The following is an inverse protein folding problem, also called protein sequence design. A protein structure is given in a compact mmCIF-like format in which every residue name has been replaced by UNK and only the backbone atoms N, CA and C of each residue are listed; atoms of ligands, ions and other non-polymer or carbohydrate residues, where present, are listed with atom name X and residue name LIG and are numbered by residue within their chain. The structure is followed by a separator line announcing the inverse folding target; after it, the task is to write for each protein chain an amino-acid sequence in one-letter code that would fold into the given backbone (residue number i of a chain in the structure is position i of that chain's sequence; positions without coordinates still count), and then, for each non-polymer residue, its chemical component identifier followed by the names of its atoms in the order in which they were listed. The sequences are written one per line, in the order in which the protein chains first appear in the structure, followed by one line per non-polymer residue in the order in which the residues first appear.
data_IF_710047284566
#
_entry.id   IF_710047284566
#
_cell.length_a   1.000
_cell.length_b   1.000
_cell.length_c   1.000
_cell.angle_alpha   90.00
_cell.angle_beta   90.00
_cell.angle_gamma   90.00
#
_symmetry.space_group_name_H-M   'P 1'
#
loop_
_entity.id
_entity.type
_entity.pdbx_description
1 polymer ?
#
# COMPACT_ATOMS: atom_id res chain seq x y z
N UNK A 1 11.88 -6.92 -2.72
CA UNK A 1 10.75 -6.83 -1.88
C UNK A 1 11.09 -7.85 -1.22
N UNK A 2 10.75 -7.55 0.78
CA UNK A 2 10.91 -9.02 1.05
C UNK A 2 9.02 -8.89 1.21
N UNK A 3 8.96 -10.50 0.84
CA UNK A 3 7.34 -10.95 1.19
C UNK A 3 7.48 -11.42 2.32
N UNK A 4 6.01 -10.35 3.25
CA UNK A 4 5.73 -10.97 4.48
C UNK A 4 5.53 -12.76 4.38
N UNK A 5 5.71 -13.52 5.21
CA UNK A 5 5.52 -14.91 5.70
C UNK A 5 4.00 -15.00 5.79
N UNK A 6 3.27 -14.23 6.45
CA UNK A 6 1.60 -14.12 6.74
C UNK A 6 1.00 -13.43 5.96
N UNK A 7 1.42 -12.62 4.96
CA UNK A 7 0.76 -11.92 3.82
C UNK A 7 -0.47 -12.82 3.24
N UNK A 8 -0.01 -14.15 2.87
CA UNK A 8 -1.18 -14.75 2.11
C UNK A 8 -2.61 -15.13 3.21
N UNK A 9 -2.22 -15.90 4.54
CA UNK A 9 -3.12 -15.66 5.05
C UNK A 9 -4.12 -14.64 5.92
N UNK A 10 -3.59 -13.08 5.39
CA UNK A 10 -3.95 -11.97 5.90
C UNK A 10 -4.98 -11.59 4.54
N UNK A 11 -4.31 -12.06 3.93
CA UNK A 11 -5.32 -11.87 2.27
C UNK A 11 -6.75 -12.83 2.17
N UNK A 12 -6.17 -14.03 2.56
CA UNK A 12 -7.55 -15.34 2.78
C UNK A 12 -8.82 -14.37 3.52
N UNK A 13 -8.63 -14.00 4.43
CA UNK A 13 -9.43 -13.24 5.13
C UNK A 13 -9.75 -12.36 4.69
N UNK A 14 -9.59 -11.28 4.12
CA UNK A 14 -9.97 -10.05 3.15
C UNK A 14 -11.04 -10.57 2.55
N UNK A 15 -10.30 -11.71 1.16
CA UNK A 15 -11.21 -12.54 0.12
C UNK A 15 -12.64 -12.81 1.09
N UNK A 16 -12.59 -13.75 2.14
CA UNK A 16 -13.39 -14.16 2.70
C UNK A 16 -14.83 -13.26 3.34
N UNK A 17 -13.74 -12.41 3.75
CA UNK A 17 -15.04 -11.15 4.13
C UNK A 17 -15.77 -10.50 2.77
N UNK A 18 -15.30 -10.47 1.85
CA UNK A 18 -15.88 -10.14 0.54
C UNK A 18 -17.03 -11.05 0.16
N UNK A 19 -16.61 -12.31 0.22
CA UNK A 19 -17.68 -13.25 -0.03
C UNK A 19 -18.89 -13.18 0.95
N UNK A 20 -18.58 -13.08 2.00
CA UNK A 20 -19.35 -13.45 3.30
C UNK A 20 -20.23 -12.05 3.84
N UNK A 21 -20.22 -11.44 3.15
CA UNK A 21 -20.57 -9.69 3.25
C UNK A 21 -19.91 -8.99 4.63
N UNK A 22 -19.29 -9.30 4.88
CA UNK A 22 -17.85 -9.08 5.95
C UNK A 22 -18.85 -9.79 7.51
N UNK A 23 -19.15 -11.10 7.10
CA UNK A 23 -19.38 -11.49 8.55
C UNK A 23 -18.07 -12.18 8.54
N UNK A 24 -17.44 -11.74 9.45
CA UNK A 24 -16.18 -12.56 10.42
C UNK A 24 -16.47 -13.46 10.87
N UNK A 25 -17.44 -13.62 11.68
CA UNK A 25 -18.86 -15.34 11.40
C UNK A 25 -17.75 -16.44 10.24
N UNK A 26 -18.35 -16.88 9.38
CA UNK A 26 -17.91 -17.99 8.55
C UNK A 26 -16.14 -17.45 8.23
N UNK A 27 -15.79 -16.91 8.64
CA UNK A 27 -14.34 -16.97 8.24
C UNK A 27 -13.12 -17.24 9.53
N UNK A 28 -14.14 -17.74 10.24
CA UNK A 28 -13.24 -18.34 11.76
C UNK A 28 -11.99 -18.99 11.50
N UNK A 29 -12.13 -19.83 10.07
CA UNK A 29 -11.07 -20.80 9.67
C UNK A 29 -9.89 -20.26 9.06
N UNK A 30 -10.22 -18.93 8.20
CA UNK A 30 -8.99 -17.98 7.58
C UNK A 30 -8.27 -17.29 8.36
N UNK A 31 -8.81 -16.74 9.94
CA UNK A 31 -8.77 -15.77 11.58
C UNK A 31 -7.81 -16.88 11.78
N UNK A 32 -8.10 -18.08 11.86
CA UNK A 32 -7.48 -19.30 13.05
C UNK A 32 -5.94 -19.54 12.21
N UNK A 33 -5.89 -20.11 11.17
CA UNK A 33 -4.85 -19.79 10.29
C UNK A 33 -4.09 -18.88 10.49
N UNK A 34 -4.44 -17.64 10.10
CA UNK A 34 -3.61 -15.84 10.49
C UNK A 34 -2.75 -16.16 11.85
N UNK A 35 -3.61 -16.58 12.86
CA UNK A 35 -3.02 -16.75 14.06
C UNK A 35 -2.49 -17.71 14.11
N UNK A 36 -2.29 -18.57 13.84
CA UNK A 36 -0.88 -19.83 13.57
C UNK A 36 0.05 -18.97 13.06
N UNK A 37 -0.49 -18.72 11.64
CA UNK A 37 1.12 -17.97 10.77
C UNK A 37 1.48 -17.45 11.71
N UNK A 38 0.69 -16.15 12.92
CA UNK A 38 1.45 -15.40 13.36
C UNK A 38 2.15 -15.96 14.69
N UNK A 39 1.68 -17.13 15.23
CA UNK A 39 2.99 -17.65 16.37
C UNK A 39 3.75 -18.22 15.92
N UNK A 40 4.45 -18.32 14.90
CA UNK A 40 6.06 -18.83 13.93
C UNK A 40 6.21 -17.59 13.57
N UNK A 41 5.79 -16.39 12.73
CA UNK A 41 6.47 -15.36 12.34
C UNK A 41 6.58 -14.25 12.76
N UNK A 42 5.70 -14.51 13.89
CA UNK A 42 5.56 -12.84 14.75
C UNK A 42 6.33 -11.32 14.78
N UNK A 43 7.70 -11.88 14.58
CA UNK A 43 9.03 -10.97 14.33
C UNK A 43 9.28 -10.59 13.23
N UNK A 44 9.21 -11.01 12.43
CA UNK A 44 9.40 -11.26 10.55
C UNK A 44 8.24 -10.59 9.74
N UNK A 45 7.10 -10.67 10.00
CA UNK A 45 5.61 -10.64 9.59
C UNK A 45 5.11 -8.81 9.92
N UNK A 46 5.21 -8.22 9.23
CA UNK A 46 4.69 -6.45 9.47
C UNK A 46 3.18 -6.93 9.82
N UNK A 47 2.05 -8.06 9.35
CA UNK A 47 1.01 -8.29 9.13
C UNK A 47 0.45 -9.04 10.74
N UNK A 48 1.14 -9.61 11.67
CA UNK A 48 1.34 -9.59 12.89
C UNK A 48 0.85 -8.59 13.73
N UNK A 49 1.49 -7.72 13.40
CA UNK A 49 1.17 -6.31 14.58
C UNK A 49 -0.03 -5.94 15.11
N UNK A 50 -1.14 -6.71 14.78
CA UNK A 50 -2.65 -6.00 14.66
C UNK A 50 -3.34 -7.60 15.29
N UNK A 51 -2.63 -8.90 14.86
CA UNK A 51 -3.54 -10.16 15.50
C UNK A 51 -3.01 -10.71 17.26
N UNK A 52 -4.47 -10.79 17.95
CA UNK A 52 -4.30 -10.88 19.14
C UNK A 52 -3.94 -12.48 19.43
N UNK A 53 -2.80 -12.94 19.58
CA UNK A 53 -2.19 -14.37 19.96
C UNK A 53 -2.53 -14.38 21.51
N UNK A 54 -2.86 -15.28 21.79
CA UNK A 54 -3.57 -16.04 23.12
C UNK A 54 -2.11 -16.79 22.98
N UNK A 55 -1.46 -16.43 23.97
CA UNK A 55 -0.25 -17.30 24.43
C UNK A 55 -0.16 -17.54 25.74
N UNK A 56 -0.23 -18.47 26.79
CA UNK A 56 -0.01 -18.49 27.87
C UNK A 56 1.12 -19.05 28.15
N UNK A 57 2.27 -18.55 27.96
CA UNK A 57 3.60 -18.36 28.19
C UNK A 57 4.68 -16.94 27.67
N UNK A 58 4.56 -15.93 28.43
CA UNK A 58 4.81 -14.96 28.47
C UNK A 58 6.21 -14.82 27.93
N UNK A 59 7.09 -14.02 27.28
CA UNK A 59 8.09 -13.33 27.25
C UNK A 59 8.31 -12.18 25.73
N UNK A 60 8.00 -10.91 27.12
CA UNK A 60 8.37 -9.72 26.82
C UNK A 60 8.83 -9.31 25.68
N UNK A 61 8.53 -8.69 24.87
CA UNK A 61 8.90 -6.89 24.44
C UNK A 61 7.44 -6.20 23.50
N UNK A 62 6.71 -5.51 24.48
CA UNK A 62 5.47 -4.44 23.99
C UNK A 62 4.47 -5.24 23.51
N UNK A 63 3.42 -5.61 24.35
CA UNK A 63 2.56 -4.40 24.51
C UNK A 63 1.41 -5.45 25.90
N UNK A 64 2.04 -4.42 26.68
CA UNK A 64 0.75 -4.86 27.94
C UNK A 64 -0.57 -3.81 27.25
N UNK A 65 -1.52 -4.39 27.09
CA UNK A 65 -2.91 -3.65 27.34
C UNK A 65 -3.63 -4.21 27.60
N UNK A 66 -4.09 -3.82 29.04
CA UNK A 66 -5.17 -3.95 30.31
C UNK A 66 -6.68 -4.70 29.65
N UNK A 67 -6.44 -6.14 30.38
CA UNK A 67 -7.95 -6.75 30.49
C UNK A 67 -8.85 -5.84 30.90
N UNK A 68 -9.55 -5.43 30.57
CA UNK A 68 -10.90 -5.07 31.14
C UNK A 68 -12.36 -6.41 30.37
N UNK A 69 -12.75 -7.17 31.47
CA UNK A 69 -13.82 -8.12 31.06
C UNK A 69 -15.09 -7.64 30.48
N UNK A 70 -15.22 -8.69 29.11
CA UNK A 70 -16.19 -8.20 28.55
C UNK A 70 -16.25 -9.86 28.22
N UNK A 71 -17.40 -10.84 28.70
CA UNK A 71 -18.14 -11.70 28.63
C UNK A 71 -19.52 -11.25 27.63
N UNK A 72 -19.70 -11.29 26.43
CA UNK A 72 -20.82 -11.13 25.43
C UNK A 72 -20.05 -11.27 24.52
N UNK A 73 -21.15 -11.98 23.18
CA UNK A 73 -21.31 -11.59 21.93
C UNK A 73 -20.09 -11.49 21.08
N UNK A 74 -19.12 -12.56 20.72
CA UNK A 74 -17.90 -12.21 19.83
C UNK A 74 -18.31 -11.69 18.49
N UNK A 75 -19.27 -10.57 18.13
CA UNK A 75 -19.20 -9.55 17.22
C UNK A 75 -17.67 -9.64 17.01
N UNK A 76 -17.22 -10.78 15.30
CA UNK A 76 -16.05 -10.06 14.85
C UNK A 76 -16.67 -8.45 14.13
N UNK A 77 -16.79 -8.04 14.72
CA UNK A 77 -16.71 -5.98 14.37
C UNK A 77 -15.09 -6.24 14.50
N UNK A 78 -14.88 -5.92 12.92
CA UNK A 78 -13.26 -4.79 12.72
C UNK A 78 -13.79 -3.74 13.29
N UNK A 79 -13.51 -3.98 14.84
CA UNK A 79 -13.61 -2.92 15.76
C UNK A 79 -12.47 -2.25 15.18
N UNK A 80 -12.81 -0.50 14.10
CA UNK A 80 -12.34 0.70 13.67
C UNK A 80 -12.60 1.49 15.19
N UNK A 81 -11.96 0.65 16.56
CA UNK A 81 -12.48 1.62 17.38
C UNK A 81 -10.94 2.53 17.06
N UNK A 82 -11.48 4.05 17.12
CA UNK A 82 -10.49 4.85 17.07
C UNK A 82 -9.96 4.95 18.33
N UNK A 83 -9.29 4.39 18.94
CA UNK A 83 -8.28 4.59 19.95
C UNK A 83 -7.51 6.07 19.42
N UNK A 84 -8.01 6.73 20.77
CA UNK A 84 -7.46 8.09 20.14
C UNK A 84 -5.59 7.82 20.48
N UNK A 85 -4.98 8.26 19.44
CA UNK A 85 -3.87 8.28 19.14
C UNK A 85 -2.76 8.27 20.73
N UNK A 86 -1.95 7.70 20.99
CA UNK A 86 -1.53 8.60 21.63
C UNK A 86 -0.88 9.82 21.04
N UNK A 87 -1.12 10.90 22.07
CA UNK A 87 -0.90 12.26 21.55
C UNK A 87 -0.09 13.16 20.70
N UNK A 88 1.02 12.26 20.51
CA UNK A 88 2.12 12.86 19.94
C UNK A 88 2.96 11.80 18.20
N UNK A 89 1.62 11.08 17.95
CA UNK A 89 2.27 10.84 16.57
C UNK A 89 1.36 11.67 15.58
N UNK A 90 1.88 12.54 15.20
CA UNK A 90 2.14 13.36 14.22
C UNK A 90 1.77 12.62 13.10
N UNK A 91 0.22 12.29 12.26
CA UNK A 91 -0.31 12.16 11.23
C UNK A 91 0.28 13.22 10.05
N UNK A 92 1.30 12.53 9.28
CA UNK A 92 1.77 13.85 8.03
C UNK A 92 0.43 13.47 7.44
N UNK A 93 0.21 15.26 7.48
CA UNK A 93 -1.09 15.89 6.88
C UNK A 93 -1.17 15.18 5.26
N UNK A 94 -2.08 13.92 5.08
CA UNK A 94 -2.21 13.85 3.04
C UNK A 94 -1.58 15.69 2.48
N UNK A 95 -0.42 14.94 1.91
CA UNK A 95 -0.23 16.39 0.80
C UNK A 95 -1.94 15.94 -0.12
N UNK A 96 -2.23 17.40 -0.27
CA UNK A 96 -3.12 17.20 -1.24
C UNK A 96 -2.67 17.13 -2.59
N UNK A 97 -2.67 15.72 -3.10
CA UNK A 97 -1.93 15.43 -4.61
C UNK A 97 -3.10 15.69 -5.79
N UNK A 98 -2.95 16.01 -6.31
CA UNK A 98 -3.20 17.10 -7.60
C UNK A 98 -3.56 15.93 -8.07
N UNK A 99 -4.91 15.92 -9.13
CA UNK A 99 -5.70 15.17 -9.64
C UNK A 99 -4.76 14.68 -10.71
N UNK A 100 -3.79 15.17 -11.13
CA UNK A 100 -3.05 14.57 -12.44
C UNK A 100 -1.52 13.51 -11.41
N UNK A 101 -1.38 14.00 -10.25
CA UNK A 101 -0.38 12.97 -9.63
C UNK A 101 -0.87 11.61 -9.17
N UNK A 102 -2.59 11.94 -9.01
CA UNK A 102 -2.89 10.38 -8.44
C UNK A 102 -3.37 10.23 -9.72
N UNK A 103 -3.73 10.19 -10.68
CA UNK A 103 -4.12 9.54 -12.20
C UNK A 103 -2.69 8.71 -12.38
N UNK A 104 -1.54 9.45 -12.55
CA UNK A 104 0.05 8.95 -12.45
C UNK A 104 0.27 7.83 -11.87
N UNK A 105 -0.29 7.75 -10.85
CA UNK A 105 0.33 6.83 -9.97
C UNK A 105 -0.98 5.46 -9.38
N UNK A 106 -2.01 5.67 -9.98
CA UNK A 106 -2.79 4.69 -10.17
C UNK A 106 -2.83 4.10 -12.10
N UNK A 107 -1.82 4.55 -13.25
CA UNK A 107 -1.68 4.54 -14.05
C UNK A 107 -0.61 4.55 -14.82
N UNK A 108 0.99 4.15 -14.09
CA UNK A 108 2.10 4.50 -14.42
C UNK A 108 2.11 4.10 -16.21
N UNK A 109 1.94 3.44 -16.43
CA UNK A 109 2.67 3.07 -18.50
C UNK A 109 1.94 3.84 -18.79
N UNK A 110 0.17 4.59 -18.72
CA UNK A 110 -0.17 5.60 -19.28
C UNK A 110 0.39 6.49 -19.52
N UNK A 111 0.36 7.18 -18.37
CA UNK A 111 1.12 8.51 -17.63
C UNK A 111 2.64 8.68 -18.48
N UNK A 112 3.57 7.34 -18.47
CA UNK A 112 4.74 7.61 -19.41
C UNK A 112 4.66 7.50 -20.69
N UNK A 113 3.88 6.80 -21.55
CA UNK A 113 3.35 6.73 -22.78
C UNK A 113 2.78 7.75 -23.34
N UNK A 114 2.10 8.99 -22.43
CA UNK A 114 1.47 10.49 -22.74
C UNK A 114 2.43 10.94 -22.86
N UNK A 115 3.37 11.20 -21.93
CA UNK A 115 4.41 11.87 -21.81
C UNK A 115 5.40 12.14 -22.85
N UNK A 116 5.86 10.60 -23.19
CA UNK A 116 6.81 10.47 -24.05
C UNK A 116 6.16 10.25 -25.51
N UNK A 117 5.24 10.38 -25.96
CA UNK A 117 4.41 10.85 -26.94
C UNK A 117 4.18 12.38 -27.41
N UNK A 118 4.22 12.84 -25.95
CA UNK A 118 3.86 14.38 -26.48
C UNK A 118 5.19 14.66 -26.44
N UNK A 119 5.70 14.53 -25.49
CA UNK A 119 7.30 14.94 -25.39
C UNK A 119 7.95 14.99 -27.00
N UNK A 120 7.78 13.36 -27.75
CA UNK A 120 8.17 13.13 -28.77
C UNK A 120 7.79 13.82 -30.21
N UNK A 121 6.34 14.16 -29.78
CA UNK A 121 5.59 15.17 -30.83
C UNK A 121 5.96 16.52 -30.83
N UNK A 122 6.67 16.80 -29.74
CA UNK A 122 6.79 18.16 -29.39
C UNK A 122 7.97 18.55 -30.06
N UNK A 123 9.17 17.48 -30.04
CA UNK A 123 10.95 17.80 -30.66
C UNK A 123 10.65 17.29 -31.90
N UNK A 124 9.66 16.51 -32.26
CA UNK A 124 10.00 16.47 -34.11
C UNK A 124 8.43 17.37 -34.80
N UNK A 125 7.47 18.04 -34.14
CA UNK A 125 6.90 19.46 -34.56
C UNK A 125 7.78 20.00 -35.30
N UNK A 126 8.00 19.92 -36.58
CA UNK A 126 8.86 20.72 -38.06
C UNK A 126 9.20 21.97 -37.73
N UNK A 127 8.49 23.18 -36.74
CA UNK A 127 9.17 24.39 -36.41
C UNK A 127 10.71 24.45 -35.63
N UNK A 128 10.42 23.37 -34.47
CA UNK A 128 11.45 23.47 -33.30
C UNK A 128 12.96 22.48 -33.91
N UNK A 129 12.94 21.35 -35.26
CA UNK A 129 13.58 20.55 -35.31
C UNK A 129 14.75 21.89 -35.86
N UNK A 130 14.03 22.42 -37.41
CA UNK A 130 15.30 22.90 -37.75
C UNK A 130 15.98 24.61 -37.30
N UNK A 131 15.37 24.63 -36.32
CA UNK A 131 16.28 25.34 -35.17
C UNK A 131 17.31 24.91 -34.52
N UNK A 132 17.16 24.18 -34.38
CA UNK A 132 18.48 22.85 -33.39
C UNK A 132 19.46 22.10 -34.29
N UNK A 133 19.09 21.65 -35.37
CA UNK A 133 19.73 20.59 -35.71
C UNK A 133 20.59 20.84 -37.42
N UNK A 134 20.03 22.08 -37.77
CA UNK A 134 19.97 22.35 -39.13
C UNK A 134 21.03 23.37 -39.33
N UNK A 135 22.75 23.00 -38.90
CA UNK A 135 23.69 23.86 -39.39
C UNK A 135 23.63 24.89 -40.29
N UNK A 136 24.51 25.82 -40.19
CA UNK A 136 24.15 27.03 -41.18
C UNK A 136 24.68 25.78 -42.59
N UNK A 137 24.10 26.27 -43.54
CA UNK A 137 24.43 25.48 -45.07
C UNK A 137 25.66 25.99 -45.56
N UNK A 138 26.66 25.44 -45.94
CA UNK A 138 27.57 25.81 -46.49
C UNK A 138 27.81 26.05 -47.78
N UNK A 139 28.12 27.80 -47.83
CA UNK A 139 28.04 28.56 -48.85
C UNK A 139 29.18 28.14 -49.41
N UNK A 140 29.53 28.16 -50.86
CA UNK A 140 30.81 27.81 -51.62
C UNK A 140 31.73 28.99 -51.17
N UNK A 141 32.96 28.13 -51.00
CA UNK A 141 34.06 28.97 -50.46
C UNK A 141 34.75 29.27 -51.78
N UNK A 142 35.45 31.12 -52.06
CA UNK A 142 35.50 31.07 -52.36
C UNK A 142 37.13 30.84 -52.81
N UNK A 143 38.01 31.09 -54.18
CA UNK A 143 39.15 30.60 -54.35
C UNK A 143 40.00 31.86 -54.59
#
# INVERSE_FOLDING_TARGET
MKKDPCQRQACDIQECLQRNRYQEAACETQITALQECCKKWYKESGCCAGVKIKDSATSTAALKTTSSNQKSNKTYSLNLKAGAPPSSYKVPKPKKIGPIQLWARRNPYKFHFLAVTLGVSILFSRPIYDIFIKGPIEGPRPR
#
